data_IF_221873516263
#
_entry.id   IF_221873516263
#
_cell.length_a   1.000
_cell.length_b   1.000
_cell.length_c   1.000
_cell.angle_alpha   90.00
_cell.angle_beta   90.00
_cell.angle_gamma   90.00
#
_symmetry.space_group_name_H-M   'P 1'
#
loop_
_entity.id
_entity.type
_entity.pdbx_description
1 polymer ?
#
# COMPACT_ATOMS: atom_id res chain seq x y z
N UNK A 1 -2.56 -20.44 67.77
CA UNK A 1 -2.26 -18.84 67.00
C UNK A 1 -1.67 -19.29 65.84
N UNK A 2 -2.58 -18.67 64.94
CA UNK A 2 -2.38 -17.96 63.47
C UNK A 2 -1.81 -18.62 62.99
N UNK A 3 -2.14 -19.63 61.66
CA UNK A 3 -1.60 -20.09 60.53
C UNK A 3 -1.67 -19.03 59.38
N UNK A 4 -0.98 -18.27 58.34
CA UNK A 4 -0.76 -17.44 57.52
C UNK A 4 -1.61 -18.02 56.65
N UNK A 5 -2.52 -17.27 56.03
CA UNK A 5 -3.84 -17.54 54.92
C UNK A 5 -3.34 -17.39 53.47
N UNK A 6 -1.89 -17.94 52.43
CA UNK A 6 -1.64 -17.00 51.67
C UNK A 6 -2.78 -16.86 50.29
N UNK A 7 -3.28 -15.91 50.26
CA UNK A 7 -3.88 -15.53 49.00
C UNK A 7 -3.32 -15.27 47.83
N UNK A 8 -3.83 -16.26 47.04
CA UNK A 8 -3.69 -16.31 45.53
C UNK A 8 -4.14 -15.38 44.86
N UNK A 9 -3.48 -14.44 43.94
CA UNK A 9 -4.06 -13.71 42.56
C UNK A 9 -4.69 -12.56 42.79
N UNK A 10 -3.83 -11.41 41.80
CA UNK A 10 -4.28 -10.68 40.56
C UNK A 10 -4.04 -10.87 39.40
N UNK A 11 -2.55 -11.45 38.96
CA UNK A 11 -2.57 -12.04 37.73
C UNK A 11 -3.01 -12.66 36.61
N UNK A 12 -4.16 -13.30 37.16
CA UNK A 12 -5.01 -14.46 36.33
C UNK A 12 -5.77 -13.33 35.75
N UNK A 13 -6.66 -12.43 35.99
CA UNK A 13 -7.73 -11.31 35.88
C UNK A 13 -7.49 -10.59 34.60
N UNK A 14 -5.81 -10.37 34.91
CA UNK A 14 -5.07 -9.31 33.50
C UNK A 14 -5.30 -9.50 32.71
N UNK A 15 -4.73 -11.70 32.50
CA UNK A 15 -4.23 -12.17 31.34
C UNK A 15 -5.54 -12.59 30.59
N UNK A 16 -6.65 -12.76 31.56
CA UNK A 16 -8.06 -13.35 30.64
C UNK A 16 -8.41 -12.23 30.13
N UNK A 17 -8.66 -10.92 30.54
CA UNK A 17 -8.78 -9.49 30.05
C UNK A 17 -8.17 -8.98 28.20
N UNK A 18 -6.58 -9.24 28.46
CA UNK A 18 -6.03 -9.24 27.21
C UNK A 18 -6.58 -10.44 26.62
N UNK A 19 -7.02 -11.33 26.81
CA UNK A 19 -7.10 -12.39 25.82
C UNK A 19 -8.40 -12.69 25.14
N UNK A 20 -9.41 -11.95 25.91
CA UNK A 20 -10.49 -11.81 25.50
C UNK A 20 -10.90 -10.68 24.24
N UNK A 21 -10.15 -9.35 24.46
CA UNK A 21 -9.75 -8.37 23.77
C UNK A 21 -9.30 -8.95 21.92
N UNK A 22 -8.28 -9.61 22.58
CA UNK A 22 -7.76 -10.37 20.99
C UNK A 22 -8.40 -11.49 20.04
N UNK A 23 -9.13 -11.64 21.17
CA UNK A 23 -10.11 -12.84 20.39
C UNK A 23 -11.14 -12.13 19.45
N UNK A 24 -11.88 -11.17 20.06
CA UNK A 24 -13.04 -10.87 19.59
C UNK A 24 -12.61 -9.86 18.61
N UNK A 25 -11.12 -9.07 18.66
CA UNK A 25 -10.62 -8.36 17.13
C UNK A 25 -10.26 -9.12 15.94
N UNK A 26 -9.95 -10.23 16.48
CA UNK A 26 -9.67 -11.14 15.42
C UNK A 26 -10.99 -12.15 14.71
N UNK A 27 -12.44 -12.10 15.69
CA UNK A 27 -13.22 -12.55 15.30
C UNK A 27 -14.17 -11.50 14.43
N UNK A 28 -14.12 -10.25 14.26
CA UNK A 28 -14.59 -9.35 13.25
C UNK A 28 -13.60 -9.34 12.21
N UNK A 29 -12.75 -9.34 12.37
CA UNK A 29 -11.41 -9.96 11.27
C UNK A 29 -11.86 -10.90 10.44
N UNK A 30 -12.31 -11.79 11.30
CA UNK A 30 -12.75 -13.13 9.89
C UNK A 30 -14.08 -12.79 9.13
N UNK A 31 -14.88 -12.29 10.21
CA UNK A 31 -16.08 -11.90 9.85
C UNK A 31 -16.57 -11.05 8.52
N UNK A 32 -15.53 -10.04 8.52
CA UNK A 32 -14.97 -9.27 7.50
C UNK A 32 -14.78 -10.13 6.64
N UNK A 33 -14.41 -11.21 6.55
CA UNK A 33 -13.22 -11.37 5.28
C UNK A 33 -14.76 -13.08 4.62
N UNK A 34 -14.99 -13.29 5.66
CA UNK A 34 -16.62 -14.40 5.00
C UNK A 34 -17.69 -13.63 4.11
N UNK A 35 -17.92 -12.53 4.96
CA UNK A 35 -19.24 -11.71 3.86
C UNK A 35 -18.63 -11.62 2.51
N UNK A 36 -17.29 -10.89 2.46
CA UNK A 36 -16.82 -10.98 0.86
C UNK A 36 -16.59 -12.00 0.03
N UNK A 37 -16.45 -13.22 0.67
CA UNK A 37 -16.68 -14.40 -0.19
C UNK A 37 -17.90 -15.26 -0.14
N UNK A 38 -19.46 -14.79 -0.15
CA UNK A 38 -20.43 -15.11 -0.01
C UNK A 38 -21.18 -14.82 -1.21
N UNK A 39 -21.02 -13.60 -1.78
CA UNK A 39 -22.11 -13.62 -2.85
C UNK A 39 -21.24 -14.55 -4.11
N UNK A 40 -20.96 -15.29 -4.22
CA UNK A 40 -20.91 -16.04 -5.97
C UNK A 40 -21.47 -17.59 -5.70
N UNK A 41 -22.21 -18.10 -4.91
CA UNK A 41 -22.86 -18.97 -5.34
C UNK A 41 -24.45 -18.53 -5.14
N UNK A 42 -25.28 -18.56 -6.08
CA UNK A 42 -26.75 -18.68 -6.83
C UNK A 42 -26.74 -17.56 -7.98
N UNK A 43 -26.97 -18.23 -8.99
CA UNK A 43 -28.08 -19.33 -9.49
C UNK A 43 -27.50 -20.13 -10.19
N UNK A 44 -27.24 -21.12 -10.22
CA UNK A 44 -27.37 -22.54 -11.20
C UNK A 44 -28.63 -23.13 -11.17
N UNK A 45 -29.04 -23.34 -12.03
CA UNK A 45 -30.02 -23.96 -12.41
C UNK A 45 -31.79 -23.43 -12.14
N UNK A 46 -32.14 -22.90 -13.45
CA UNK A 46 -33.37 -23.21 -14.08
C UNK A 46 -33.50 -23.18 -15.46
N UNK A 47 -33.62 -24.37 -16.11
CA UNK A 47 -33.86 -24.73 -17.21
C UNK A 47 -35.01 -24.05 -17.10
N UNK A 48 -35.40 -23.38 -18.75
CA UNK A 48 -36.61 -22.88 -19.53
C UNK A 48 -36.38 -22.71 -20.35
N UNK A 49 -36.45 -23.39 -21.62
CA UNK A 49 -37.43 -23.71 -22.66
C UNK A 49 -38.09 -22.54 -23.62
N UNK A 50 -37.80 -21.40 -24.09
CA UNK A 50 -38.98 -19.99 -24.53
C UNK A 50 -38.62 -20.03 -25.39
N UNK A 51 -39.09 -19.42 -26.61
CA UNK A 51 -38.60 -19.02 -28.03
C UNK A 51 -38.05 -17.65 -27.69
N UNK A 52 -36.93 -17.45 -28.72
CA UNK A 52 -36.34 -16.35 -28.80
C UNK A 52 -37.40 -15.17 -29.52
N UNK A 53 -37.48 -13.92 -29.54
CA UNK A 53 -38.31 -12.63 -29.64
C UNK A 53 -36.66 -12.41 -30.23
N UNK A 54 -36.18 -11.85 -31.34
CA UNK A 54 -35.11 -11.21 -32.17
C UNK A 54 -35.04 -9.91 -31.39
N UNK A 55 -33.59 -9.15 -31.47
CA UNK A 55 -32.89 -7.97 -30.68
C UNK A 55 -32.71 -7.13 -32.04
N UNK A 56 -33.79 -6.36 -32.12
CA UNK A 56 -33.30 -5.15 -32.91
C UNK A 56 -31.84 -4.64 -32.55
N UNK A 57 -30.99 -4.15 -33.53
CA UNK A 57 -29.75 -3.45 -33.25
C UNK A 57 -29.91 -1.75 -32.52
N UNK A 58 -29.90 -1.33 -31.99
CA UNK A 58 -29.69 -0.19 -31.10
C UNK A 58 -28.01 0.56 -31.77
N UNK A 59 -28.01 1.65 -32.18
CA UNK A 59 -26.91 2.41 -32.50
C UNK A 59 -26.27 2.46 -31.22
N UNK A 60 -24.65 2.29 -31.28
CA UNK A 60 -23.65 2.46 -30.70
C UNK A 60 -23.53 3.73 -31.09
N UNK A 61 -24.13 5.01 -30.28
CA UNK A 61 -23.26 5.85 -30.07
C UNK A 61 -22.42 5.85 -28.88
N UNK A 62 -21.36 6.60 -29.42
CA UNK A 62 -20.08 7.31 -28.82
C UNK A 62 -20.11 8.37 -27.59
N UNK A 63 -20.33 8.19 -26.35
CA UNK A 63 -20.25 9.08 -25.48
C UNK A 63 -18.66 9.63 -25.83
N UNK A 64 -18.74 10.96 -25.88
CA UNK A 64 -17.59 11.95 -25.74
C UNK A 64 -17.18 12.00 -24.29
N UNK A 65 -16.48 11.37 -23.90
CA UNK A 65 -16.38 11.68 -22.21
C UNK A 65 -15.87 10.51 -21.28
N UNK A 66 -15.06 9.38 -21.92
CA UNK A 66 -14.90 7.93 -21.65
C UNK A 66 -13.23 8.45 -20.99
N UNK A 67 -13.18 9.10 -19.47
CA UNK A 67 -12.08 9.19 -18.46
C UNK A 67 -11.16 7.93 -19.18
N UNK A 68 -10.19 7.61 -19.67
CA UNK A 68 -9.53 6.37 -19.50
C UNK A 68 -9.15 5.77 -18.60
N UNK A 69 -9.40 4.80 -18.01
CA UNK A 69 -8.78 4.20 -17.10
C UNK A 69 -7.41 4.17 -17.04
N UNK A 70 -6.57 4.15 -15.72
CA UNK A 70 -4.73 4.10 -16.01
C UNK A 70 -5.03 2.86 -16.03
N UNK A 71 -3.65 2.78 -17.01
CA UNK A 71 -3.41 1.82 -17.75
C UNK A 71 -1.70 1.61 -16.85
N UNK A 72 -0.95 0.43 -17.29
CA UNK A 72 0.77 0.35 -16.66
C UNK A 72 1.44 0.77 -16.99
N UNK A 73 1.13 1.78 -18.31
CA UNK A 73 1.79 2.97 -18.82
C UNK A 73 1.99 4.33 -17.99
N UNK A 74 0.53 4.43 -17.16
CA UNK A 74 0.40 5.08 -15.81
C UNK A 74 1.19 4.71 -14.97
N UNK A 75 1.92 3.53 -14.30
CA UNK A 75 2.32 3.32 -13.54
C UNK A 75 1.27 2.36 -12.60
N UNK A 76 0.10 1.79 -13.34
CA UNK A 76 -0.45 0.65 -12.47
C UNK A 76 0.26 -0.43 -12.54
N UNK A 77 0.32 -1.28 -10.89
CA UNK A 77 0.87 -2.52 -10.82
C UNK A 77 -0.66 -3.11 -10.46
N UNK A 78 -1.12 -4.44 -11.21
CA UNK A 78 -2.01 -5.06 -10.84
C UNK A 78 -2.06 -5.90 -9.93
N UNK A 79 -3.37 -6.46 -8.99
CA UNK A 79 -3.43 -7.46 -8.07
C UNK A 79 -2.58 -8.51 -8.90
N UNK A 80 -2.09 -9.37 -7.78
CA UNK A 80 -1.31 -10.29 -8.52
C UNK A 80 0.10 -10.19 -8.91
N UNK A 81 -0.18 -9.05 -9.33
CA UNK A 81 1.65 -8.96 -10.16
C UNK A 81 2.51 -8.29 -9.13
N UNK A 82 3.79 -8.50 -8.93
CA UNK A 82 4.67 -8.80 -7.87
C UNK A 82 6.27 -8.15 -8.24
N UNK A 83 6.20 -7.03 -9.05
CA UNK A 83 7.25 -6.70 -9.66
C UNK A 83 8.38 -5.92 -8.80
N UNK A 84 9.57 -6.29 -9.23
CA UNK A 84 11.02 -6.29 -8.62
C UNK A 84 11.48 -5.22 -9.39
N UNK A 85 12.38 -4.44 -7.93
CA UNK A 85 13.40 -3.48 -8.62
C UNK A 85 13.75 -3.01 -9.60
N UNK A 86 14.09 -4.61 -10.33
CA UNK A 86 14.85 -4.76 -11.50
C UNK A 86 13.92 -5.01 -12.65
N UNK A 87 12.64 -4.87 -12.45
CA UNK A 87 11.27 -4.73 -13.80
C UNK A 87 11.27 -3.74 -14.33
N UNK A 88 12.61 -3.46 -14.69
CA UNK A 88 12.67 -1.90 -15.57
C UNK A 88 11.80 -1.68 -16.84
N UNK A 89 11.40 -2.39 -17.30
CA UNK A 89 10.20 -2.71 -18.63
C UNK A 89 8.99 -1.95 -18.08
N UNK A 90 8.45 -1.96 -16.92
CA UNK A 90 7.38 -1.76 -16.22
C UNK A 90 7.63 -0.13 -15.94
N UNK A 91 6.37 0.77 -16.50
CA UNK A 91 6.67 1.93 -16.22
C UNK A 91 6.63 2.65 -14.61
N UNK A 92 6.01 1.89 -13.47
CA UNK A 92 6.06 1.85 -12.15
C UNK A 92 7.52 1.85 -11.95
N UNK A 93 8.23 1.03 -12.21
CA UNK A 93 10.04 1.30 -11.82
C UNK A 93 10.77 1.82 -13.07
N UNK A 94 10.70 1.69 -14.39
CA UNK A 94 11.59 2.37 -15.27
C UNK A 94 11.74 3.79 -15.43
N UNK A 95 10.20 4.32 -14.86
CA UNK A 95 10.58 5.77 -14.41
C UNK A 95 11.02 6.22 -13.00
N UNK A 96 11.22 5.88 -12.12
CA UNK A 96 11.58 5.87 -11.10
C UNK A 96 12.81 6.94 -11.72
N UNK A 97 13.13 7.81 -10.60
CA UNK A 97 14.79 8.63 -10.34
C UNK A 97 15.72 7.43 -10.94
N UNK A 98 16.96 7.87 -11.82
CA UNK A 98 17.89 6.70 -12.00
C UNK A 98 18.72 6.64 -10.81
N UNK A 99 18.71 8.01 -9.94
CA UNK A 99 19.80 7.43 -8.80
C UNK A 99 19.07 6.43 -7.76
N UNK A 100 17.85 6.96 -8.00
CA UNK A 100 16.87 6.24 -6.64
C UNK A 100 16.59 4.90 -7.48
N UNK A 101 16.54 4.22 -8.49
CA UNK A 101 16.37 3.07 -8.97
C UNK A 101 17.52 2.37 -8.84
N UNK A 102 18.85 3.05 -8.93
CA UNK A 102 20.52 2.26 -8.66
C UNK A 102 20.71 1.77 -7.39
N UNK A 103 19.89 3.19 -6.12
CA UNK A 103 20.21 2.90 -4.83
C UNK A 103 19.33 1.45 -4.60
N UNK A 104 17.85 1.33 -4.99
CA UNK A 104 16.99 0.20 -4.50
C UNK A 104 17.83 -1.05 -4.92
N UNK A 105 18.49 -0.86 -6.38
CA UNK A 105 18.79 -2.08 -7.22
C UNK A 105 20.22 -2.69 -6.08
N UNK A 106 20.73 -1.79 -5.44
CA UNK A 106 22.28 -1.93 -4.72
C UNK A 106 21.82 -3.14 -3.45
N UNK A 107 20.51 -2.18 -2.41
CA UNK A 107 20.04 -2.76 -1.40
C UNK A 107 19.33 -3.82 -1.83
N UNK A 108 18.52 -4.47 -2.73
CA UNK A 108 17.92 -5.51 -3.20
C UNK A 108 18.62 -6.40 -3.30
N UNK A 109 19.82 -6.75 -4.28
CA UNK A 109 21.52 -7.15 -4.60
C UNK A 109 21.92 -8.04 -3.12
N UNK A 110 22.17 -6.73 -1.79
CA UNK A 110 22.71 -7.05 -0.73
C UNK A 110 21.45 -7.76 0.14
N UNK A 111 20.14 -7.71 -0.15
CA UNK A 111 19.15 -7.85 0.84
C UNK A 111 18.98 -9.61 0.29
N UNK A 112 19.25 -9.78 -1.15
CA UNK A 112 18.90 -11.09 -1.26
C UNK A 112 20.15 -12.35 -0.20
N UNK A 113 21.15 -11.56 -0.61
CA UNK A 113 22.11 -12.92 0.36
C UNK A 113 21.53 -12.88 1.94
N UNK A 114 21.32 -11.94 2.12
CA UNK A 114 20.24 -12.23 3.73
C UNK A 114 18.63 -13.34 3.32
N UNK A 115 18.58 -13.36 2.46
CA UNK A 115 16.94 -14.23 1.72
C UNK A 115 16.11 -13.18 2.33
N UNK A 116 16.25 -11.77 1.62
CA UNK A 116 15.22 -10.48 1.61
C UNK A 116 14.91 -10.42 0.61
N UNK A 117 13.76 -9.96 0.07
CA UNK A 117 13.33 -10.09 -1.51
C UNK A 117 12.77 -8.82 -1.17
N UNK A 118 12.77 -7.30 -2.31
CA UNK A 118 12.26 -6.42 -2.46
C UNK A 118 11.16 -6.59 -3.92
N UNK A 119 9.93 -6.16 -3.11
CA UNK A 119 8.77 -6.18 -4.11
C UNK A 119 8.26 -4.32 -3.94
N UNK A 120 7.84 -3.75 -5.66
CA UNK A 120 7.49 -2.70 -5.44
C UNK A 120 5.93 -2.90 -6.01
N UNK A 121 5.33 -2.49 -4.49
CA UNK A 121 4.12 -2.55 -4.80
C UNK A 121 3.25 -0.93 -4.97
N UNK A 122 4.15 0.28 -4.89
CA UNK A 122 3.84 1.12 -6.16
C UNK A 122 5.28 2.39 -6.16
N UNK A 123 5.71 2.59 -7.63
CA UNK A 123 6.64 3.19 -8.16
C UNK A 123 6.18 4.38 -8.56
N UNK A 124 7.10 4.81 -10.02
CA UNK A 124 6.50 6.18 -10.68
C UNK A 124 4.68 5.85 -10.87
N UNK A 125 4.04 6.89 -10.86
CA UNK A 125 2.57 6.90 -10.87
C UNK A 125 2.30 8.29 -11.95
N UNK A 126 1.65 8.17 -13.06
CA UNK A 126 1.20 9.60 -14.17
C UNK A 126 0.38 10.56 -12.78
N UNK A 127 0.53 11.81 -13.25
CA UNK A 127 -0.52 12.68 -12.72
C UNK A 127 -2.28 12.17 -12.44
N UNK A 128 -2.63 11.79 -13.50
CA UNK A 128 -3.68 11.23 -13.67
C UNK A 128 -4.54 10.06 -12.82
N UNK A 129 -3.07 9.02 -12.84
CA UNK A 129 -2.83 7.55 -12.02
C UNK A 129 -3.22 8.15 -10.41
N UNK A 130 -2.18 9.55 -9.86
CA UNK A 130 -1.74 10.32 -8.51
C UNK A 130 -3.31 10.91 -8.35
N UNK A 131 -4.28 11.31 -9.66
CA UNK A 131 -5.29 11.98 -9.33
C UNK A 131 -6.75 11.03 -8.69
N UNK A 132 -6.49 10.02 -9.13
CA UNK A 132 -7.36 8.78 -9.46
C UNK A 132 -7.12 7.99 -7.39
N UNK A 133 -5.50 8.08 -7.46
CA UNK A 133 -5.54 7.43 -6.05
C UNK A 133 -6.07 8.75 -4.72
N UNK A 134 -5.98 9.65 -5.03
CA UNK A 134 -6.37 10.80 -4.48
C UNK A 134 -8.12 10.87 -4.09
N UNK A 135 -8.59 10.57 -4.82
CA UNK A 135 -9.94 10.57 -5.17
C UNK A 135 -10.87 9.56 -4.16
N UNK A 136 -10.12 8.09 -4.92
CA UNK A 136 -10.00 6.84 -4.40
C UNK A 136 -9.63 7.05 -2.80
N UNK A 137 -9.50 7.27 -2.23
CA UNK A 137 -8.42 7.73 -0.37
C UNK A 137 -10.20 8.89 -0.06
N UNK A 138 -10.27 9.66 -0.68
CA UNK A 138 -11.52 10.97 -0.41
C UNK A 138 -12.48 9.94 -0.06
N UNK A 139 -13.23 9.05 -1.00
CA UNK A 139 -14.16 8.23 -0.75
C UNK A 139 -13.79 6.91 0.52
N UNK A 140 -12.41 6.75 0.51
CA UNK A 140 -12.57 5.71 1.22
C UNK A 140 -12.57 6.72 3.12
N UNK A 141 -11.80 7.74 3.53
CA UNK A 141 -12.00 8.93 4.37
C UNK A 141 -12.69 9.27 4.55
N UNK A 142 -13.44 9.69 3.71
CA UNK A 142 -14.70 10.52 3.69
C UNK A 142 -14.61 12.10 4.17
N UNK A 143 -12.77 12.41 3.68
CA UNK A 143 -12.86 13.80 3.28
C UNK A 143 -11.52 14.16 2.92
N UNK A 144 -11.30 15.13 2.16
CA UNK A 144 -9.87 15.38 1.56
C UNK A 144 -8.76 15.75 2.39
N UNK A 145 -8.90 16.29 3.71
CA UNK A 145 -8.50 16.76 4.73
C UNK A 145 -7.47 14.90 5.52
N UNK A 146 -8.34 14.20 5.45
CA UNK A 146 -8.19 13.00 6.18
C UNK A 146 -7.07 12.06 5.19
N UNK A 147 -7.45 12.12 3.62
CA UNK A 147 -7.04 11.18 2.68
C UNK A 147 -5.82 11.91 2.23
N UNK A 148 -5.66 13.62 2.81
CA UNK A 148 -4.14 14.27 2.43
C UNK A 148 -3.29 13.72 3.48
N UNK A 149 -2.94 12.66 4.55
CA UNK A 149 -2.74 12.17 5.45
C UNK A 149 -2.17 10.78 4.70
N UNK A 150 -2.43 10.27 4.13
CA UNK A 150 -1.90 9.25 3.08
C UNK A 150 -1.50 8.92 2.03
N UNK A 151 -2.19 10.53 0.91
CA UNK A 151 -2.15 10.58 -0.60
C UNK A 151 -1.90 12.05 -0.58
N UNK A 152 -0.45 12.15 -0.96
CA UNK A 152 -0.34 13.60 -2.10
C UNK A 152 -1.40 14.12 -2.87
N UNK A 153 -1.03 15.21 -3.62
CA UNK A 153 -1.85 15.35 -5.03
C UNK A 153 -1.13 15.25 -6.51
N UNK A 154 -1.05 15.13 -7.35
CA UNK A 154 -0.74 15.21 -8.56
C UNK A 154 0.70 16.24 -8.16
N UNK A 155 0.31 17.37 -7.90
CA UNK A 155 1.47 18.26 -8.13
C UNK A 155 2.53 18.23 -7.11
N UNK A 156 2.55 17.32 -5.72
CA UNK A 156 2.96 17.14 -4.44
C UNK A 156 3.47 16.03 -4.76
N UNK A 157 2.90 14.94 -5.14
CA UNK A 157 3.29 13.57 -5.22
C UNK A 157 4.65 13.40 -5.85
N UNK A 158 5.70 12.47 -4.77
CA UNK A 158 6.77 11.88 -5.36
C UNK A 158 6.97 11.18 -5.96
N UNK A 159 5.38 10.00 -6.11
CA UNK A 159 5.98 8.90 -6.94
C UNK A 159 5.57 9.71 -8.54
N UNK A 160 4.58 10.77 -8.88
CA UNK A 160 4.75 11.42 -10.05
C UNK A 160 6.42 12.36 -10.38
N UNK A 161 7.31 12.27 -9.72
CA UNK A 161 8.29 13.14 -10.22
C UNK A 161 9.41 11.74 -10.33
N UNK A 162 8.88 10.46 -9.36
CA UNK A 162 9.81 9.15 -9.47
C UNK A 162 10.76 9.09 -8.48
N UNK A 163 10.88 10.27 -7.49
CA UNK A 163 11.61 10.21 -6.67
C UNK A 163 11.00 9.60 -5.08
N UNK A 164 10.05 8.76 -5.30
CA UNK A 164 9.69 7.69 -4.18
C UNK A 164 9.33 6.38 -4.97
N UNK A 165 9.23 5.32 -3.82
CA UNK A 165 8.76 3.96 -4.12
C UNK A 165 7.90 3.49 -3.13
N UNK A 166 7.06 3.11 -2.51
CA UNK A 166 6.24 1.89 -1.98
C UNK A 166 6.78 0.59 -2.16
N UNK A 167 7.58 -0.21 -1.02
CA UNK A 167 8.33 -1.34 -1.08
C UNK A 167 7.12 -2.14 -0.09
N UNK A 168 7.35 -3.59 -0.59
CA UNK A 168 7.18 -4.69 0.66
C UNK A 168 8.13 -6.11 -0.28
N UNK A 169 7.49 -7.19 0.76
CA UNK A 169 6.77 -7.36 1.92
C UNK A 169 7.52 -6.90 3.26
N UNK A 170 7.12 -7.04 4.29
CA UNK A 170 7.31 -6.61 5.54
C UNK A 170 8.84 -7.23 5.89
N UNK A 171 9.64 -8.22 5.43
CA UNK A 171 10.80 -8.91 5.98
C UNK A 171 11.62 -7.52 4.84
N UNK A 172 11.08 -7.39 3.36
CA UNK A 172 11.89 -5.97 2.83
C UNK A 172 11.95 -4.39 3.90
N UNK A 173 11.09 -4.09 4.41
CA UNK A 173 10.79 -2.89 5.11
C UNK A 173 11.43 -2.96 6.37
N UNK A 174 11.79 -4.12 7.01
CA UNK A 174 12.07 -4.43 8.36
C UNK A 174 13.66 -4.38 8.04
N UNK A 175 13.94 -5.31 6.91
CA UNK A 175 15.66 -5.16 6.25
C UNK A 175 15.43 -3.86 5.93
N UNK A 176 14.92 -3.03 5.35
CA UNK A 176 15.24 -1.15 4.72
C UNK A 176 15.30 -0.59 6.24
N UNK A 177 14.54 -0.35 7.22
CA UNK A 177 14.62 0.32 8.64
C UNK A 177 16.40 0.04 8.92
N UNK A 178 16.67 -1.22 8.98
CA UNK A 178 18.30 -1.64 9.80
C UNK A 178 19.16 -0.83 8.99
N UNK A 179 19.07 -1.02 7.51
CA UNK A 179 20.05 -1.15 6.38
C UNK A 179 19.79 -0.15 5.76
N UNK A 180 19.24 0.58 5.11
CA UNK A 180 18.55 1.44 4.26
C UNK A 180 19.63 2.58 4.01
N UNK A 181 19.70 3.52 5.43
CA UNK A 181 20.64 4.14 5.24
C UNK A 181 21.60 4.32 5.23
N UNK A 182 22.52 3.22 4.67
CA UNK A 182 24.04 2.57 4.03
C UNK A 182 23.32 3.08 2.41
N UNK A 183 22.73 2.84 1.89
CA UNK A 183 22.09 3.28 0.86
C UNK A 183 21.40 4.69 0.12
N UNK A 184 21.42 5.23 1.36
CA UNK A 184 20.41 6.45 1.14
C UNK A 184 18.98 6.56 1.09
N UNK A 185 18.52 4.86 1.42
CA UNK A 185 17.21 4.89 0.81
C UNK A 185 16.70 4.74 2.75
N UNK A 186 15.76 5.85 2.72
CA UNK A 186 14.90 6.52 4.08
C UNK A 186 13.29 6.46 3.99
N UNK A 187 12.61 6.26 4.89
CA UNK A 187 11.36 5.98 4.99
C UNK A 187 10.95 7.49 5.85
N UNK A 188 10.48 8.44 5.06
CA UNK A 188 10.08 9.52 5.38
C UNK A 188 8.63 9.89 6.25
N UNK A 189 8.09 9.06 5.96
CA UNK A 189 6.78 9.18 6.67
C UNK A 189 6.48 8.34 7.76
N UNK A 190 6.67 8.28 9.15
CA UNK A 190 5.98 7.60 9.99
C UNK A 190 4.73 6.77 9.96
N UNK A 191 3.94 7.43 9.33
CA UNK A 191 2.77 6.59 8.94
C UNK A 191 2.85 5.33 7.87
N UNK A 192 3.77 5.62 7.30
CA UNK A 192 4.02 4.58 5.71
C UNK A 192 4.99 4.51 5.80
N UNK A 193 5.52 2.86 6.38
CA UNK A 193 6.58 1.89 6.62
C UNK A 193 7.07 1.46 5.38
N UNK A 194 6.54 1.79 4.22
CA UNK A 194 6.31 1.17 3.12
C UNK A 194 7.04 2.25 1.85
N UNK A 195 6.76 3.52 2.06
CA UNK A 195 7.28 5.06 1.07
C UNK A 195 8.54 5.26 1.75
N UNK A 196 9.39 5.04 0.35
CA UNK A 196 10.82 5.31 0.95
C UNK A 196 11.24 6.21 -0.37
N UNK A 197 12.38 7.43 -0.11
CA UNK A 197 12.96 8.17 -0.69
C UNK A 197 14.00 8.20 -0.50
N UNK A 198 15.21 8.88 -2.22
CA UNK A 198 16.41 8.80 -1.59
C UNK A 198 17.05 9.99 -0.73
N UNK A 199 17.72 9.67 0.07
CA UNK A 199 18.84 10.88 0.61
C UNK A 199 19.64 10.65 1.06
N UNK A 200 20.83 11.13 0.16
CA UNK A 200 21.96 10.54 -0.52
C UNK A 200 22.97 10.97 1.16
N UNK A 201 22.51 11.84 1.85
CA UNK A 201 23.42 12.34 3.03
C UNK A 201 23.29 11.18 3.91
N UNK A 202 22.41 10.22 4.01
CA UNK A 202 21.72 9.45 4.87
C UNK A 202 22.71 8.35 4.82
N UNK A 203 23.68 8.42 3.89
CA UNK A 203 24.86 7.68 3.70
C UNK A 203 25.73 7.23 5.24
N UNK A 204 25.69 8.91 5.39
CA UNK A 204 27.05 9.12 6.05
C UNK A 204 25.91 9.63 7.11
N UNK A 205 24.65 10.08 7.62
CA UNK A 205 24.42 11.03 8.42
C UNK A 205 22.96 10.46 9.31
N UNK A 206 22.64 8.87 8.05
CA UNK A 206 21.70 8.20 9.07
C UNK A 206 20.28 9.19 8.31
N UNK A 207 19.46 8.63 8.52
CA UNK A 207 18.33 8.80 7.40
C UNK A 207 17.61 9.89 8.36
N UNK A 208 16.97 11.16 8.02
CA UNK A 208 16.46 12.62 8.58
C UNK A 208 14.91 12.04 9.44
N UNK A 209 14.82 12.63 10.34
CA UNK A 209 13.61 12.47 11.50
C UNK A 209 12.43 12.51 10.64
N UNK A 210 11.21 11.21 10.87
CA UNK A 210 10.23 10.95 10.00
C UNK A 210 9.27 12.01 10.19
N UNK A 211 8.92 12.12 9.26
CA UNK A 211 7.21 12.98 9.34
C UNK A 211 6.63 12.52 9.95
N UNK A 212 5.57 12.78 10.64
CA UNK A 212 4.22 12.32 11.16
C UNK A 212 3.47 11.24 9.85
N UNK A 213 3.24 12.36 8.68
CA UNK A 213 2.72 12.07 8.04
C UNK A 213 2.69 12.77 6.73
N UNK A 214 2.13 13.10 5.41
CA UNK A 214 2.50 13.57 4.33
C UNK A 214 2.29 15.10 4.15
N UNK A 215 1.24 15.26 5.53
CA UNK A 215 0.84 16.80 5.34
C UNK A 215 1.51 17.93 6.47
N UNK A 216 2.54 17.02 6.82
CA UNK A 216 3.97 17.75 7.76
C UNK A 216 5.25 18.19 6.49
N UNK A 217 4.74 17.52 5.49
CA UNK A 217 6.16 17.65 4.37
C UNK A 217 6.18 18.97 3.80
N UNK A 218 6.68 19.90 3.98
CA UNK A 218 6.51 21.31 3.70
C UNK A 218 6.86 21.19 1.82
N UNK A 219 7.22 20.28 1.17
CA UNK A 219 7.08 19.86 -0.15
C UNK A 219 5.61 20.13 -0.55
N UNK A 220 4.86 19.49 0.42
CA UNK A 220 2.79 18.88 -0.17
C UNK A 220 2.04 20.51 0.40
N UNK A 221 2.87 21.27 0.60
CA UNK A 221 2.04 22.75 1.31
C UNK A 221 1.99 23.67 -0.01
N UNK A 222 2.13 23.42 -1.32
CA UNK A 222 2.20 24.60 -2.32
C UNK A 222 0.63 24.64 -2.77
#
# INVERSE_FOLDING_TARGET
MNTPTTSLAPRVRRRRRVVVTAIALAGAVILAFAVQQSLSVAFADTTHTGPSPASTPVPSGQVPGSVIAPTEADGVIREGEQPTVFDEDRAAVGKLDRALLDALQRAASDAADDGVEFRVNSGWRSPALQEKTLQDAIVQYGSEAEARRWVATPETSEHVTGDAVDLGPWSALDWLVQRGSRYGLCQIYANESWHYELRPEAIHDGCPEMLADPTQDPRTKR
#
